data_IF_961853228388
#
_entry.id   IF_961853228388
#
_cell.length_a   1.000
_cell.length_b   1.000
_cell.length_c   1.000
_cell.angle_alpha   90.00
_cell.angle_beta   90.00
_cell.angle_gamma   90.00
#
_symmetry.space_group_name_H-M   'P 1'
#
loop_
_entity.id
_entity.type
_entity.pdbx_description
1 polymer ?
#
# COMPACT_ATOMS: atom_id res chain seq x y z
N UNK A 1 4.24 -18.81 5.14
CA UNK A 1 5.33 -18.52 5.06
C UNK A 1 6.22 -17.93 4.31
N UNK A 2 5.60 -17.84 3.07
CA UNK A 2 6.06 -17.02 2.10
C UNK A 2 5.99 -15.38 1.98
N UNK A 3 6.55 -15.05 2.72
CA UNK A 3 6.29 -13.51 3.11
C UNK A 3 7.48 -12.24 3.71
N UNK A 4 7.93 -11.24 3.05
CA UNK A 4 9.02 -10.44 3.81
C UNK A 4 9.02 -9.97 5.40
N UNK A 5 8.11 -10.71 6.01
CA UNK A 5 8.02 -10.61 7.49
C UNK A 5 9.35 -10.86 7.81
N UNK A 6 9.83 -10.49 9.32
CA UNK A 6 11.29 -11.21 9.61
C UNK A 6 10.78 -11.72 10.73
N UNK A 7 11.77 -12.92 10.99
CA UNK A 7 11.70 -13.78 12.55
C UNK A 7 13.27 -13.79 12.72
N UNK A 8 13.71 -13.31 13.91
CA UNK A 8 15.02 -13.19 14.66
C UNK A 8 15.66 -12.47 13.49
N UNK A 9 15.63 -11.94 12.45
CA UNK A 9 16.37 -10.64 11.83
C UNK A 9 15.65 -11.21 10.17
N UNK A 10 15.84 -12.46 9.94
CA UNK A 10 15.97 -13.19 8.79
C UNK A 10 14.19 -13.05 8.03
N UNK A 11 14.18 -12.95 7.48
CA UNK A 11 12.96 -12.61 5.91
C UNK A 11 11.79 -14.41 6.13
N UNK A 12 11.21 -14.65 6.16
CA UNK A 12 10.72 -15.71 6.37
C UNK A 12 10.36 -16.74 4.88
N UNK A 13 10.58 -16.00 4.14
CA UNK A 13 10.47 -16.57 2.37
C UNK A 13 12.17 -16.80 2.29
N UNK A 14 12.99 -16.69 3.03
CA UNK A 14 14.71 -17.25 3.16
C UNK A 14 14.36 -18.88 3.77
N UNK A 15 13.72 -18.08 4.79
CA UNK A 15 13.62 -19.88 6.03
C UNK A 15 12.34 -20.83 5.25
N UNK A 16 11.54 -20.76 4.52
CA UNK A 16 10.26 -21.61 4.12
C UNK A 16 11.15 -21.74 2.81
N UNK A 17 12.38 -21.35 2.28
CA UNK A 17 12.61 -22.04 0.74
C UNK A 17 13.86 -23.00 1.40
N UNK A 18 14.63 -22.71 2.55
CA UNK A 18 15.08 -24.00 3.29
C UNK A 18 14.43 -24.97 4.02
N UNK A 19 13.11 -25.04 4.06
CA UNK A 19 12.40 -26.17 4.29
C UNK A 19 11.90 -25.82 5.63
N UNK A 20 12.09 -24.73 6.23
CA UNK A 20 12.08 -24.22 7.99
C UNK A 20 11.19 -23.38 8.38
N UNK A 21 9.61 -24.39 8.27
CA UNK A 21 8.61 -23.62 9.37
C UNK A 21 8.77 -23.28 10.55
N UNK A 22 8.05 -21.50 10.28
CA UNK A 22 7.84 -21.21 11.85
C UNK A 22 6.62 -20.60 12.10
N UNK A 23 6.73 -20.48 13.37
CA UNK A 23 5.31 -20.50 14.27
C UNK A 23 4.92 -18.83 13.57
N UNK A 24 3.62 -18.67 13.34
CA UNK A 24 3.59 -17.12 12.45
C UNK A 24 2.45 -16.72 13.60
N UNK A 25 2.28 -15.28 14.36
CA UNK A 25 1.40 -14.63 14.98
C UNK A 25 0.94 -14.29 14.20
N UNK A 26 -0.92 -14.80 14.30
CA UNK A 26 -2.10 -14.14 13.95
C UNK A 26 -2.41 -12.89 13.92
N UNK A 27 -2.00 -12.19 12.54
CA UNK A 27 -2.62 -10.89 12.63
C UNK A 27 -3.99 -10.30 12.44
N UNK A 28 -4.75 -9.80 13.12
CA UNK A 28 -6.14 -9.01 12.76
C UNK A 28 -5.82 -7.97 11.41
N UNK A 29 -6.45 -8.64 10.63
CA UNK A 29 -6.78 -7.45 9.63
C UNK A 29 -8.68 -7.17 9.29
N UNK A 30 -8.88 -6.81 8.61
CA UNK A 30 -10.36 -6.33 8.13
C UNK A 30 -10.45 -6.18 7.13
N UNK A 31 -11.33 -6.82 6.65
CA UNK A 31 -12.36 -7.08 5.03
C UNK A 31 -12.92 -6.12 5.64
N UNK A 32 -13.12 -4.62 4.02
CA UNK A 32 -14.32 -3.47 4.59
C UNK A 32 -15.10 -4.31 3.25
N UNK A 33 -14.61 -5.07 2.09
CA UNK A 33 -15.78 -5.11 0.99
C UNK A 33 -15.02 -6.61 0.28
N UNK A 34 -15.80 -7.20 0.20
CA UNK A 34 -15.79 -8.79 -0.92
C UNK A 34 -16.80 -8.69 -1.68
N UNK A 35 -16.38 -8.49 -2.97
CA UNK A 35 -17.19 -9.08 -4.36
C UNK A 35 -16.86 -9.87 -5.35
N UNK A 36 -17.70 -10.81 -5.53
CA UNK A 36 -17.50 -12.09 -6.28
C UNK A 36 -17.98 -11.41 -7.70
N UNK A 37 -16.83 -10.92 -8.65
CA UNK A 37 -16.84 -10.54 -9.77
C UNK A 37 -17.18 -11.44 -10.60
N UNK A 38 -16.76 -12.94 -11.02
CA UNK A 38 -16.95 -13.40 -11.95
C UNK A 38 -16.57 -14.76 -11.04
N UNK A 39 -17.27 -16.12 -11.63
CA UNK A 39 -16.91 -17.49 -11.58
C UNK A 39 -16.97 -18.18 -12.41
N UNK A 40 -16.30 -19.05 -13.08
CA UNK A 40 -16.29 -19.65 -14.18
C UNK A 40 -15.45 -21.07 -14.16
N UNK A 41 -15.78 -22.08 -13.97
CA UNK A 41 -15.41 -23.33 -13.72
C UNK A 41 -14.71 -23.64 -12.72
N UNK A 42 -13.26 -23.37 -12.60
CA UNK A 42 -12.14 -23.83 -11.18
C UNK A 42 -11.56 -21.77 -11.14
N UNK A 43 -12.09 -20.79 -11.72
CA UNK A 43 -11.65 -19.92 -11.61
C UNK A 43 -12.93 -18.44 -10.78
N UNK A 44 -12.05 -18.24 -9.88
CA UNK A 44 -12.96 -17.36 -9.31
C UNK A 44 -12.49 -15.75 -9.14
N UNK A 45 -13.14 -14.89 -9.08
CA UNK A 45 -12.50 -13.54 -9.54
C UNK A 45 -13.31 -12.55 -8.57
N UNK A 46 -12.63 -11.92 -7.49
CA UNK A 46 -12.96 -10.98 -6.03
C UNK A 46 -12.39 -9.74 -6.09
N UNK A 47 -12.95 -9.08 -6.13
CA UNK A 47 -12.70 -7.34 -5.70
C UNK A 47 -12.69 -7.27 -3.97
N UNK A 48 -11.73 -7.10 -3.35
CA UNK A 48 -11.40 -7.14 -2.09
C UNK A 48 -10.87 -5.69 -1.84
N UNK A 49 -11.24 -5.45 -1.29
CA UNK A 49 -11.27 -3.64 -0.24
C UNK A 49 -10.62 -4.27 1.55
N UNK A 50 -9.17 -4.39 2.20
CA UNK A 50 -8.90 -4.57 3.22
C UNK A 50 -8.05 -3.51 3.72
N UNK A 51 -7.53 -3.95 4.65
CA UNK A 51 -6.87 -3.04 5.49
C UNK A 51 -5.44 -3.51 5.28
N UNK A 52 -4.32 -3.04 5.51
CA UNK A 52 -2.77 -2.61 5.63
C UNK A 52 -2.32 -4.22 6.17
N UNK A 53 -1.56 -4.46 5.26
CA UNK A 53 -0.95 -5.89 6.12
C UNK A 53 -1.94 -7.42 5.55
N UNK A 54 -2.90 -7.14 4.54
CA UNK A 54 -3.72 -7.93 4.68
C UNK A 54 -3.30 -8.99 3.54
N UNK A 55 -3.29 -10.29 3.40
CA UNK A 55 -2.10 -11.37 2.12
C UNK A 55 -3.31 -11.90 1.59
N UNK A 56 -3.60 -11.43 0.26
CA UNK A 56 -4.59 -11.63 -0.45
C UNK A 56 -4.59 -13.21 -0.71
N UNK A 57 -3.19 -14.07 -0.97
CA UNK A 57 -3.03 -14.80 -1.11
C UNK A 57 -3.55 -16.00 0.23
N UNK A 58 -3.35 -15.52 1.14
CA UNK A 58 -3.94 -16.34 2.68
C UNK A 58 -5.27 -15.86 2.87
N UNK A 59 -5.77 -15.16 2.16
CA UNK A 59 -7.14 -15.19 1.99
C UNK A 59 -7.63 -16.35 1.04
N UNK A 60 -6.79 -16.22 -0.15
CA UNK A 60 -7.33 -17.36 -1.48
C UNK A 60 -7.10 -18.84 -0.45
N UNK A 61 -6.18 -19.10 0.39
CA UNK A 61 -6.19 -20.32 1.08
C UNK A 61 -6.89 -20.31 1.74
N UNK A 62 -7.51 -19.84 2.75
CA UNK A 62 -8.56 -19.66 3.66
C UNK A 62 -9.97 -19.98 3.30
N UNK A 63 -9.94 -18.98 1.82
CA UNK A 63 -11.93 -19.55 1.39
C UNK A 63 -11.29 -20.79 0.71
N UNK A 64 -10.70 -21.45 -0.01
CA UNK A 64 -10.46 -22.40 -0.47
C UNK A 64 -10.30 -23.52 0.25
N UNK A 65 -9.82 -23.20 1.65
CA UNK A 65 -10.34 -24.18 2.41
C UNK A 65 -11.49 -24.80 3.01
N UNK A 66 -11.94 -23.60 3.54
CA UNK A 66 -13.36 -23.27 4.08
C UNK A 66 -14.37 -23.77 2.65
N UNK A 67 -14.18 -23.85 1.32
CA UNK A 67 -14.50 -24.42 0.48
C UNK A 67 -15.00 -26.10 -0.01
N UNK A 68 -13.44 -26.50 0.45
CA UNK A 68 -13.25 -28.08 0.81
C UNK A 68 -12.26 -28.54 -0.16
N UNK A 69 -11.77 -27.62 -0.94
CA UNK A 69 -11.39 -27.89 -2.52
C UNK A 69 -9.65 -27.16 -2.35
N UNK A 70 -9.69 -26.15 -1.52
CA UNK A 70 -8.26 -25.53 -1.95
C UNK A 70 -8.06 -24.64 -2.86
N UNK A 71 -7.09 -23.35 -2.55
CA UNK A 71 -7.55 -22.51 -3.69
C UNK A 71 -6.32 -21.65 -4.17
N UNK A 72 -5.55 -20.73 -5.34
CA UNK A 72 -4.04 -20.49 -5.01
C UNK A 72 -4.42 -18.89 -5.87
N UNK A 73 -3.76 -17.98 -5.64
CA UNK A 73 -3.95 -16.55 -6.17
C UNK A 73 -3.52 -16.92 -7.89
N UNK A 74 -3.64 -17.27 -9.51
CA UNK A 74 -3.08 -17.34 -10.62
C UNK A 74 -3.18 -15.72 -11.22
N UNK A 75 -4.03 -14.77 -10.98
CA UNK A 75 -3.54 -13.40 -11.04
C UNK A 75 -4.02 -12.47 -9.70
N UNK A 76 -3.06 -11.80 -9.68
CA UNK A 76 -3.08 -10.30 -9.16
C UNK A 76 -2.82 -9.00 -9.05
N UNK A 77 -3.83 -7.99 -9.00
CA UNK A 77 -4.03 -6.56 -9.69
C UNK A 77 -4.37 -6.00 -8.04
N UNK A 78 -3.29 -5.12 -7.79
CA UNK A 78 -3.66 -4.15 -6.80
C UNK A 78 -4.34 -2.52 -7.89
N UNK A 79 -5.47 -2.27 -7.44
CA UNK A 79 -5.98 -1.23 -8.50
C UNK A 79 -5.73 0.30 -7.55
N UNK A 80 -6.09 -0.09 -6.01
CA UNK A 80 -5.70 1.01 -5.17
C UNK A 80 -5.09 0.52 -3.69
N UNK A 81 -4.14 1.83 -3.57
CA UNK A 81 -3.34 2.59 -1.92
C UNK A 81 -3.32 3.32 -1.43
N UNK A 82 -4.93 3.29 -0.40
CA UNK A 82 -5.24 4.55 0.32
C UNK A 82 -6.01 5.19 -0.94
N UNK A 83 -5.80 6.63 -1.03
CA UNK A 83 -6.08 7.44 -2.57
C UNK A 83 -5.69 7.28 -3.56
N UNK A 84 -4.85 6.73 -3.68
CA UNK A 84 -4.15 6.68 -5.17
C UNK A 84 -4.63 5.37 -5.72
N UNK A 85 -5.05 5.63 -6.92
CA UNK A 85 -5.58 4.51 -8.05
C UNK A 85 -4.98 4.22 -8.88
N UNK A 86 -5.12 3.20 -9.59
CA UNK A 86 -4.44 2.88 -10.77
C UNK A 86 -3.88 3.59 -11.75
N UNK A 87 -5.37 4.79 -12.08
CA UNK A 87 -5.35 5.46 -12.88
C UNK A 87 -4.19 6.59 -13.37
N UNK A 88 -4.08 7.06 -11.72
CA UNK A 88 -2.67 7.53 -11.58
C UNK A 88 -1.02 6.91 -11.93
N UNK A 89 -1.46 5.32 -12.03
CA UNK A 89 -0.27 4.75 -12.46
C UNK A 89 0.57 4.96 -13.70
N UNK A 90 1.66 4.78 -13.58
CA UNK A 90 2.52 4.87 -15.29
C UNK A 90 3.32 3.57 -15.28
N UNK A 91 3.28 2.64 -16.45
CA UNK A 91 4.32 2.10 -16.42
C UNK A 91 5.64 2.06 -17.06
N UNK A 92 5.75 1.73 -16.68
CA UNK A 92 8.04 1.81 -16.75
C UNK A 92 8.26 1.76 -18.03
N UNK A 93 7.64 1.40 -19.08
CA UNK A 93 7.73 1.81 -20.37
C UNK A 93 7.67 3.13 -20.86
N UNK A 94 6.46 3.61 -20.13
CA UNK A 94 5.94 5.08 -20.52
C UNK A 94 6.55 5.80 -20.01
N UNK A 95 7.45 5.24 -18.67
CA UNK A 95 7.92 6.47 -18.09
C UNK A 95 9.72 6.86 -18.60
N UNK A 96 10.31 5.20 -19.26
CA UNK A 96 11.55 5.46 -20.03
C UNK A 96 11.30 6.52 -21.39
N UNK A 97 10.31 6.40 -22.13
CA UNK A 97 10.23 6.86 -23.37
C UNK A 97 10.00 8.33 -22.97
N UNK A 98 8.76 8.58 -22.02
CA UNK A 98 9.23 9.99 -21.75
C UNK A 98 10.59 11.21 -21.76
N UNK A 99 10.96 10.14 -20.74
CA UNK A 99 12.90 10.18 -20.24
C UNK A 99 13.31 10.46 -21.41
N UNK A 100 13.37 9.38 -22.45
CA UNK A 100 14.15 9.35 -23.54
C UNK A 100 14.02 10.77 -24.63
N UNK A 101 12.56 11.24 -24.57
CA UNK A 101 12.07 12.14 -25.64
C UNK A 101 12.59 14.07 -24.48
N UNK A 102 12.20 13.72 -23.21
CA UNK A 102 12.16 14.87 -22.98
C UNK A 102 12.70 14.92 -21.63
N UNK A 103 13.59 14.33 -21.37
CA UNK A 103 14.62 14.68 -20.36
C UNK A 103 14.21 13.96 -19.15
N UNK A 104 15.05 14.01 -17.98
CA UNK A 104 14.73 14.00 -16.19
C UNK A 104 13.73 15.25 -16.00
N UNK A 105 13.62 16.10 -16.44
CA UNK A 105 12.88 17.11 -15.52
C UNK A 105 11.26 16.60 -16.14
N UNK A 106 10.90 16.43 -17.29
CA UNK A 106 9.88 15.96 -17.61
C UNK A 106 9.21 14.39 -16.66
N UNK A 107 9.76 13.77 -16.21
CA UNK A 107 9.64 13.00 -15.11
C UNK A 107 9.46 13.40 -13.57
N UNK A 108 9.73 14.78 -13.26
CA UNK A 108 9.55 15.41 -12.24
C UNK A 108 7.95 16.13 -12.55
N UNK A 109 7.36 16.31 -13.57
CA UNK A 109 5.88 16.47 -13.53
C UNK A 109 4.99 15.67 -13.56
N UNK A 110 5.68 14.50 -13.33
CA UNK A 110 4.66 13.24 -13.23
C UNK A 110 4.46 12.82 -11.40
N UNK A 111 5.35 14.01 -11.34
CA UNK A 111 5.51 13.30 -9.25
C UNK A 111 4.60 14.25 -8.18
N UNK A 112 3.68 13.51 -7.97
CA UNK A 112 2.66 13.64 -7.10
C UNK A 112 2.88 14.71 -5.62
N UNK A 113 2.74 15.76 -5.34
CA UNK A 113 3.22 16.18 -4.35
C UNK A 113 3.16 15.31 -2.95
N UNK A 114 4.54 15.77 -2.25
CA UNK A 114 4.87 14.69 -1.06
C UNK A 114 3.26 14.66 -0.07
N UNK A 115 3.02 15.74 0.14
CA UNK A 115 1.60 15.94 1.13
C UNK A 115 0.63 15.46 0.85
N UNK A 116 0.24 15.08 -0.14
CA UNK A 116 -0.88 13.98 -0.53
C UNK A 116 -0.78 12.52 -0.14
N UNK A 117 0.21 11.98 0.81
CA UNK A 117 0.34 11.18 1.26
C UNK A 117 -0.27 11.33 2.25
N UNK A 118 -0.42 12.04 3.04
CA UNK A 118 -0.97 12.67 4.67
C UNK A 118 -2.36 13.41 4.55
N UNK A 119 -2.69 14.04 3.45
CA UNK A 119 -3.99 15.26 3.36
C UNK A 119 -4.89 14.75 3.88
N UNK A 120 -4.97 13.84 4.88
CA UNK A 120 -6.21 13.18 5.90
C UNK A 120 -6.25 13.97 7.22
N UNK A 121 -4.70 14.31 7.57
CA UNK A 121 -3.77 15.20 8.70
C UNK A 121 -4.53 16.90 8.74
N UNK A 122 -4.66 17.24 9.52
CA UNK A 122 -4.92 18.51 9.66
C UNK A 122 -3.87 18.98 9.04
N UNK A 123 -4.39 20.41 7.89
CA UNK A 123 -2.92 21.19 8.27
C UNK A 123 -3.04 22.83 8.57
N UNK A 124 -1.95 22.62 8.54
CA UNK A 124 -1.67 24.65 9.82
C UNK A 124 -0.92 24.95 9.02
N UNK A 125 -1.12 26.53 8.88
CA UNK A 125 -0.63 27.44 8.32
C UNK A 125 0.64 28.74 8.82
N UNK A 126 1.69 28.40 8.89
CA UNK A 126 2.52 29.23 9.62
C UNK A 126 3.15 30.56 8.84
N UNK A 127 3.40 31.78 10.17
CA UNK A 127 3.79 33.14 9.43
C UNK A 127 5.62 32.79 9.04
N UNK A 128 5.60 33.38 8.48
CA UNK A 128 7.54 33.25 7.91
C UNK A 128 8.16 33.16 9.44
N UNK A 129 8.07 33.49 10.38
CA UNK A 129 8.47 33.77 11.83
C UNK A 129 8.41 32.57 12.33
N UNK A 130 7.32 31.82 12.21
CA UNK A 130 7.08 30.41 13.13
C UNK A 130 7.92 29.26 12.24
N UNK A 131 7.31 29.62 10.71
CA UNK A 131 8.37 28.48 9.82
C UNK A 131 9.59 28.51 10.05
N UNK A 132 9.81 29.02 10.31
CA UNK A 132 11.83 29.89 10.93
C UNK A 132 12.50 28.96 11.93
N UNK A 133 11.72 29.38 12.68
CA UNK A 133 11.73 28.50 14.36
C UNK A 133 11.48 27.02 14.31
N UNK A 134 10.42 26.86 13.78
CA UNK A 134 9.97 25.30 13.17
C UNK A 134 11.34 24.44 12.84
N UNK A 135 11.76 25.10 11.64
CA UNK A 135 12.51 24.51 11.05
C UNK A 135 13.95 23.95 11.04
N UNK A 136 14.55 25.22 12.58
CA UNK A 136 15.59 24.92 13.64
C UNK A 136 15.16 24.31 14.83
N UNK A 137 13.99 22.98 14.52
CA UNK A 137 14.04 22.34 15.81
C UNK A 137 13.15 23.50 17.01
N UNK A 138 12.54 24.47 16.99
CA UNK A 138 11.86 24.94 17.92
C UNK A 138 10.54 24.24 18.27
N UNK A 139 10.21 23.94 19.47
CA UNK A 139 8.67 23.71 20.00
C UNK A 139 7.71 24.22 20.10
N UNK A 140 8.27 25.22 20.30
CA UNK A 140 7.52 26.70 21.53
C UNK A 140 6.79 27.32 20.37
N UNK A 141 6.07 27.23 19.48
CA UNK A 141 5.26 27.60 18.18
C UNK A 141 4.33 27.06 18.50
N UNK A 142 3.44 28.38 19.52
CA UNK A 142 1.98 28.28 19.81
C UNK A 142 1.04 28.24 18.38
N UNK A 143 0.71 27.36 17.75
CA UNK A 143 -0.34 27.73 16.92
C UNK A 143 -1.67 28.06 17.18
N UNK A 144 -2.13 29.13 16.53
CA UNK A 144 -3.15 29.65 16.77
C UNK A 144 -4.49 28.75 16.00
N UNK A 145 -5.16 27.95 16.50
CA UNK A 145 -6.30 26.86 15.86
C UNK A 145 -7.07 27.75 15.58
N UNK A 146 -7.17 28.64 14.09
CA UNK A 146 -8.26 28.59 13.19
C UNK A 146 -8.96 27.45 12.32
N UNK A 147 -10.05 26.87 12.68
CA UNK A 147 -10.62 25.69 12.09
C UNK A 147 -10.99 26.54 10.98
N UNK A 148 -10.11 26.76 9.23
CA UNK A 148 -10.81 26.86 7.94
C UNK A 148 -11.65 25.75 7.96
N UNK A 149 -13.43 26.13 7.74
CA UNK A 149 -14.24 25.19 7.46
C UNK A 149 -14.14 25.51 5.98
#
# INVERSE_FOLDING_TARGET
MYSALKYKGVPLYKLAREGIEVERKLRTIKIYKNTLVSFEDNIVEIDVTCSKGTYIRSLADDLGQDLGCGAHVIELRRIQAGRFSVDGCRSLKKLESIKELNGLSALDELLIPMDQAIVELPKFFLSMTMQSKLSMGSLSVWINYQKVV
#
